data_IF_257078733416
#
_entry.id   IF_257078733416
#
_cell.length_a   1.000
_cell.length_b   1.000
_cell.length_c   1.000
_cell.angle_alpha   90.00
_cell.angle_beta   90.00
_cell.angle_gamma   90.00
#
_symmetry.space_group_name_H-M   'P 1'
#
loop_
_entity.id
_entity.type
_entity.pdbx_description
1 polymer ?
#
# COMPACT_ATOMS: atom_id res chain seq x y z
N UNK A 1 52.88 -33.38 -19.80
CA UNK A 1 54.39 -32.37 -19.71
C UNK A 1 55.56 -33.33 -20.68
N UNK A 2 55.75 -33.63 -21.29
CA UNK A 2 57.20 -34.59 -22.15
C UNK A 2 58.25 -33.94 -21.29
N UNK A 3 59.03 -34.82 -20.31
CA UNK A 3 60.59 -34.43 -19.96
C UNK A 3 62.02 -34.25 -20.69
N UNK A 4 61.40 -33.98 -22.08
CA UNK A 4 61.92 -34.18 -23.48
C UNK A 4 62.94 -32.91 -23.35
N UNK A 5 64.62 -32.73 -22.66
CA UNK A 5 65.37 -31.71 -22.47
C UNK A 5 65.95 -31.86 -20.98
N UNK A 6 65.99 -32.56 -20.64
CA UNK A 6 66.38 -32.62 -18.81
C UNK A 6 68.05 -33.17 -19.44
N UNK A 7 68.86 -32.95 -18.42
CA UNK A 7 70.25 -33.86 -18.07
C UNK A 7 69.92 -35.28 -17.69
N UNK A 8 70.56 -36.43 -17.78
CA UNK A 8 70.33 -37.32 -17.72
C UNK A 8 70.17 -37.88 -15.78
N UNK A 9 71.02 -37.38 -15.38
CA UNK A 9 70.72 -36.89 -13.51
C UNK A 9 69.52 -36.69 -13.18
N UNK A 10 68.53 -35.65 -13.70
CA UNK A 10 67.59 -35.28 -13.67
C UNK A 10 66.15 -36.03 -13.72
N UNK A 11 66.34 -36.72 -15.52
CA UNK A 11 65.34 -37.52 -15.68
C UNK A 11 65.51 -38.98 -14.05
N UNK A 12 65.99 -39.32 -13.84
CA UNK A 12 65.68 -40.13 -12.88
C UNK A 12 64.79 -39.92 -11.70
N UNK A 13 65.04 -38.45 -11.50
CA UNK A 13 63.93 -38.16 -10.67
C UNK A 13 62.42 -38.12 -11.30
N UNK A 14 62.24 -37.92 -12.12
CA UNK A 14 61.14 -37.98 -12.96
C UNK A 14 60.55 -39.59 -13.54
N UNK A 15 61.07 -40.68 -12.52
CA UNK A 15 60.79 -41.93 -13.38
C UNK A 15 59.59 -42.18 -12.52
N UNK A 16 58.86 -42.94 -13.63
CA UNK A 16 57.64 -43.53 -12.86
C UNK A 16 57.74 -44.17 -12.11
N UNK A 17 56.61 -44.47 -10.80
CA UNK A 17 56.40 -45.11 -9.85
C UNK A 17 56.32 -46.02 -10.13
N UNK A 18 56.80 -48.08 -9.82
CA UNK A 18 56.34 -49.12 -10.25
C UNK A 18 54.24 -48.76 -9.75
N UNK A 19 54.03 -49.88 -11.53
CA UNK A 19 52.26 -49.43 -11.08
C UNK A 19 51.51 -49.78 -9.76
N UNK A 20 50.38 -49.33 -9.38
CA UNK A 20 49.86 -49.84 -7.72
C UNK A 20 49.52 -50.98 -8.45
N UNK A 21 49.28 -51.84 -7.20
CA UNK A 21 48.32 -53.16 -7.53
C UNK A 21 46.82 -52.86 -7.53
N UNK A 22 46.44 -53.35 -8.08
CA UNK A 22 44.81 -53.51 -8.09
C UNK A 22 44.23 -53.73 -7.22
N UNK A 23 43.48 -53.37 -6.18
CA UNK A 23 42.38 -53.20 -5.13
C UNK A 23 40.88 -53.46 -5.77
N UNK A 24 40.12 -53.99 -5.74
CA UNK A 24 38.67 -53.90 -6.30
C UNK A 24 38.32 -52.75 -5.79
N UNK A 25 37.59 -52.10 -6.10
CA UNK A 25 37.03 -50.98 -5.57
C UNK A 25 36.18 -51.72 -4.25
N UNK A 26 35.66 -50.96 -3.49
CA UNK A 26 34.60 -51.63 -2.41
C UNK A 26 33.35 -51.58 -2.76
N UNK A 27 32.75 -52.55 -2.84
CA UNK A 27 31.21 -52.63 -2.74
C UNK A 27 30.78 -51.91 -1.91
N UNK A 28 29.71 -50.33 -2.30
CA UNK A 28 29.36 -50.29 -1.12
C UNK A 28 27.99 -50.64 -1.34
N UNK A 29 27.94 -50.96 0.46
CA UNK A 29 27.00 -51.86 1.57
C UNK A 29 25.61 -52.02 0.94
N UNK A 30 25.32 -52.82 1.28
CA UNK A 30 23.84 -53.34 0.84
C UNK A 30 22.44 -52.08 0.77
N UNK A 31 21.75 -52.16 -0.25
CA UNK A 31 20.66 -51.39 -0.56
C UNK A 31 19.63 -51.53 0.37
N UNK A 32 19.01 -51.42 1.25
CA UNK A 32 17.87 -51.53 2.40
C UNK A 32 16.91 -52.34 1.45
N UNK A 33 16.48 -53.05 1.85
CA UNK A 33 14.93 -54.23 1.19
C UNK A 33 14.04 -53.24 1.16
N UNK A 34 13.32 -53.14 0.05
CA UNK A 34 11.61 -52.03 0.14
C UNK A 34 10.92 -52.80 0.91
N UNK A 35 9.90 -52.58 1.95
CA UNK A 35 9.05 -53.45 2.14
C UNK A 35 7.80 -52.34 2.20
N UNK A 36 6.20 -53.04 2.32
CA UNK A 36 5.16 -52.70 1.91
C UNK A 36 4.71 -51.63 2.82
N UNK A 37 3.76 -50.81 2.05
CA UNK A 37 3.19 -49.85 3.25
C UNK A 37 2.29 -50.87 4.29
N UNK A 38 2.00 -52.02 3.50
CA UNK A 38 0.88 -52.67 4.79
C UNK A 38 1.64 -52.89 6.27
N UNK A 39 3.05 -52.80 5.80
CA UNK A 39 3.87 -52.99 7.01
C UNK A 39 3.38 -52.24 7.86
N UNK A 40 2.32 -51.10 7.69
CA UNK A 40 3.16 -49.98 8.84
C UNK A 40 1.44 -49.80 9.26
N UNK A 41 0.32 -50.68 8.73
CA UNK A 41 -0.97 -50.75 9.10
C UNK A 41 -1.49 -50.39 10.93
N UNK A 42 -0.08 -51.51 11.14
CA UNK A 42 -0.04 -51.28 12.67
C UNK A 42 0.15 -50.38 13.31
N UNK A 43 0.73 -49.75 13.21
CA UNK A 43 1.11 -48.42 13.66
C UNK A 43 0.28 -47.44 13.92
N UNK A 44 -1.35 -47.22 12.94
CA UNK A 44 -1.96 -46.68 12.96
C UNK A 44 -3.03 -46.68 14.63
N UNK A 45 -3.44 -45.80 15.70
CA UNK A 45 -3.88 -46.35 16.60
C UNK A 45 -5.40 -46.38 16.20
N UNK A 46 -5.88 -47.26 17.21
CA UNK A 46 -7.41 -47.21 16.87
C UNK A 46 -8.77 -46.02 17.88
N UNK A 47 -8.02 -45.39 18.13
CA UNK A 47 -8.39 -43.64 18.89
C UNK A 47 -9.04 -43.09 17.80
N UNK A 48 -9.93 -42.15 18.74
CA UNK A 48 -10.78 -41.40 18.28
C UNK A 48 -9.93 -40.16 17.49
N UNK A 49 -9.64 -40.58 15.87
CA UNK A 49 -8.69 -39.10 15.71
C UNK A 49 -9.44 -37.61 15.90
N UNK A 50 -8.32 -36.85 16.17
CA UNK A 50 -8.64 -35.56 16.06
C UNK A 50 -8.95 -35.20 14.81
N UNK A 51 -9.79 -34.05 14.91
CA UNK A 51 -10.79 -33.71 13.93
C UNK A 51 -9.09 -32.92 12.83
N UNK A 52 -9.11 -33.23 11.72
CA UNK A 52 -7.84 -32.52 10.79
C UNK A 52 -7.56 -30.86 11.32
N UNK A 53 -6.91 -30.11 11.30
CA UNK A 53 -7.03 -28.71 11.07
C UNK A 53 -7.37 -27.88 10.49
N UNK A 54 -8.08 -26.88 10.76
CA UNK A 54 -8.27 -26.28 9.45
C UNK A 54 -7.40 -26.14 8.41
N UNK A 55 -8.05 -26.06 7.40
CA UNK A 55 -6.91 -25.55 6.28
C UNK A 55 -7.99 -24.34 5.66
N UNK A 56 -6.79 -23.24 5.08
CA UNK A 56 -7.49 -22.27 4.20
C UNK A 56 -7.33 -22.59 2.78
N UNK A 57 -8.70 -22.88 1.84
CA UNK A 57 -8.78 -22.80 0.85
C UNK A 57 -8.39 -21.44 -0.41
N UNK A 58 -7.35 -21.43 -1.19
CA UNK A 58 -7.13 -20.95 -1.95
C UNK A 58 -7.44 -19.44 -1.96
N UNK A 59 -9.65 -19.42 -2.29
CA UNK A 59 -10.22 -18.36 -2.25
C UNK A 59 -10.13 -17.55 -1.39
N UNK A 60 -10.51 -18.78 0.26
CA UNK A 60 -10.65 -18.01 1.81
C UNK A 60 -9.23 -17.29 1.63
N UNK A 61 -7.81 -17.39 1.32
CA UNK A 61 -6.72 -16.80 1.56
C UNK A 61 -6.51 -15.55 0.84
N UNK A 62 -7.70 -15.20 -0.25
CA UNK A 62 -7.41 -14.41 -1.07
C UNK A 62 -8.64 -13.50 -0.74
N UNK A 63 -9.33 -13.95 0.43
CA UNK A 63 -10.64 -12.82 0.98
C UNK A 63 -9.56 -12.71 1.73
N UNK A 64 -9.23 -13.20 3.08
CA UNK A 64 -8.21 -12.72 4.05
C UNK A 64 -7.48 -11.68 3.78
N UNK A 65 -6.77 -11.80 2.38
CA UNK A 65 -5.31 -10.67 2.42
C UNK A 65 -6.25 -9.56 1.66
N UNK A 66 -7.63 -9.78 1.21
CA UNK A 66 -8.19 -8.66 0.84
C UNK A 66 -8.58 -7.49 2.02
N UNK A 67 -9.48 -8.73 3.05
CA UNK A 67 -9.73 -8.45 4.15
C UNK A 67 -8.67 -7.35 4.91
N UNK A 68 -7.69 -7.88 5.32
CA UNK A 68 -6.41 -7.28 5.72
C UNK A 68 -6.08 -5.69 5.11
N UNK A 69 -5.77 -5.76 4.02
CA UNK A 69 -5.44 -4.57 2.98
C UNK A 69 -6.63 -3.93 3.15
N UNK A 70 -7.24 -3.76 3.27
CA UNK A 70 -9.06 -2.82 3.34
C UNK A 70 -8.54 -2.32 5.06
N UNK A 71 -8.58 -3.41 6.14
CA UNK A 71 -8.61 -2.67 7.50
C UNK A 71 -7.22 -2.44 7.71
N UNK A 72 -6.15 -2.66 6.67
CA UNK A 72 -4.79 -1.26 6.57
C UNK A 72 -5.02 -0.38 6.37
N UNK A 73 -5.92 -0.13 5.36
CA UNK A 73 -6.00 0.87 4.49
C UNK A 73 -7.45 1.97 5.56
N UNK A 74 -8.06 1.20 6.18
CA UNK A 74 -9.15 1.97 6.93
C UNK A 74 -8.16 2.72 7.86
N UNK A 75 -7.32 1.79 8.70
CA UNK A 75 -6.62 2.34 9.46
C UNK A 75 -5.81 3.83 9.43
N UNK A 76 -5.26 3.54 7.92
CA UNK A 76 -4.42 4.39 8.06
C UNK A 76 -5.46 5.63 7.09
N UNK A 77 -6.26 5.52 6.87
CA UNK A 77 -7.55 6.46 6.47
C UNK A 77 -7.57 7.56 8.06
N UNK A 78 -8.06 6.71 8.69
CA UNK A 78 -7.78 6.92 10.26
C UNK A 78 -6.88 7.98 10.99
N UNK A 79 -5.68 7.22 10.94
CA UNK A 79 -4.67 8.10 11.32
C UNK A 79 -4.18 9.50 10.34
N UNK A 80 -4.17 9.06 8.92
CA UNK A 80 -4.71 9.92 7.81
C UNK A 80 -5.80 11.54 8.43
N UNK A 81 -6.63 11.13 8.90
CA UNK A 81 -7.43 12.01 9.14
C UNK A 81 -7.96 12.67 10.59
N UNK A 82 -7.10 12.05 11.66
CA UNK A 82 -6.58 12.12 12.79
C UNK A 82 -5.14 13.23 12.94
N UNK A 83 -4.33 13.22 11.70
CA UNK A 83 -3.82 13.98 11.66
C UNK A 83 -3.73 15.34 10.81
N UNK A 84 -5.10 15.52 9.97
CA UNK A 84 -5.70 16.32 9.16
C UNK A 84 -5.92 17.62 9.60
N UNK A 85 -5.25 18.63 9.27
CA UNK A 85 -5.25 20.27 9.77
C UNK A 85 -5.11 20.83 8.17
N UNK A 86 -6.75 21.65 7.62
CA UNK A 86 -6.45 22.12 6.49
C UNK A 86 -6.02 23.34 6.46
N UNK A 87 -5.38 24.00 7.87
CA UNK A 87 -4.78 25.41 7.83
C UNK A 87 -3.28 25.06 7.86
N UNK A 88 -2.92 23.74 8.33
CA UNK A 88 -1.25 23.08 8.61
C UNK A 88 -0.53 22.75 7.80
N UNK A 89 0.64 22.75 7.11
CA UNK A 89 0.93 22.03 6.59
C UNK A 89 1.86 21.15 7.22
N UNK A 90 2.35 19.81 7.00
CA UNK A 90 3.07 19.12 7.78
C UNK A 90 4.72 19.09 7.47
N UNK A 91 4.60 19.83 5.95
CA UNK A 91 5.80 19.70 5.49
C UNK A 91 6.61 21.01 6.00
N UNK A 92 5.93 21.87 6.51
CA UNK A 92 6.11 23.32 7.24
C UNK A 92 6.54 23.18 8.48
N UNK A 93 7.77 24.20 8.82
CA UNK A 93 8.19 24.13 10.56
C UNK A 93 6.55 24.40 11.43
N UNK A 94 6.71 23.83 12.62
CA UNK A 94 5.48 23.85 13.17
C UNK A 94 5.31 25.70 13.80
N UNK A 95 4.05 25.94 13.51
CA UNK A 95 3.87 27.63 13.64
C UNK A 95 4.04 28.51 12.44
N UNK A 96 4.29 27.95 10.95
CA UNK A 96 4.57 28.93 10.21
C UNK A 96 3.60 28.76 9.07
N UNK A 97 2.67 29.66 9.12
CA UNK A 97 1.53 30.08 8.14
C UNK A 97 2.17 29.07 6.55
N UNK A 98 1.08 28.48 5.29
CA UNK A 98 1.57 27.45 4.40
C UNK A 98 1.64 29.06 3.47
N UNK A 99 3.37 28.78 2.71
CA UNK A 99 3.20 30.50 2.02
C UNK A 99 1.89 30.17 0.97
N UNK A 100 1.81 28.79 0.52
CA UNK A 100 0.91 28.45 -0.81
C UNK A 100 -0.70 28.69 -0.19
N UNK A 101 -1.07 29.27 0.98
CA UNK A 101 -2.48 29.27 1.01
C UNK A 101 -2.92 30.30 0.81
N UNK A 102 -4.29 30.59 0.69
CA UNK A 102 -4.85 31.84 0.31
C UNK A 102 -5.09 32.53 1.26
N UNK A 103 -5.26 33.93 1.31
CA UNK A 103 -5.65 34.62 2.72
C UNK A 103 -6.82 34.61 3.16
N UNK A 104 -8.44 34.90 2.15
CA UNK A 104 -9.51 34.60 2.88
C UNK A 104 -10.18 33.20 2.07
N UNK A 105 -10.39 32.35 3.09
CA UNK A 105 -10.64 31.13 2.54
C UNK A 105 -12.67 31.49 2.34
N UNK A 106 -13.25 32.43 2.58
CA UNK A 106 -14.72 33.08 1.46
C UNK A 106 -14.56 33.67 0.22
N UNK A 107 -13.46 34.05 -0.41
CA UNK A 107 -12.75 34.36 -0.92
C UNK A 107 -12.35 33.60 -2.33
N UNK A 108 -11.89 32.77 -1.59
CA UNK A 108 -11.28 31.44 -2.59
C UNK A 108 -11.97 30.61 -3.11
N UNK A 109 -12.09 30.39 -4.44
CA UNK A 109 -12.59 29.63 -5.77
C UNK A 109 -12.37 28.54 -5.52
N UNK A 110 -12.90 26.82 -5.61
CA UNK A 110 -12.15 25.85 -6.03
C UNK A 110 -12.38 25.44 -7.40
N UNK A 111 -11.68 25.30 -8.65
CA UNK A 111 -11.85 25.03 -9.96
C UNK A 111 -11.26 23.54 -9.96
N UNK A 112 -11.75 23.15 -10.46
CA UNK A 112 -11.48 21.28 -10.71
C UNK A 112 -12.08 20.42 -11.92
N UNK A 113 -11.30 20.05 -12.42
CA UNK A 113 -11.34 19.24 -14.02
C UNK A 113 -10.81 19.85 -15.26
N UNK A 114 -9.70 20.96 -14.19
CA UNK A 114 -8.73 21.54 -15.29
C UNK A 114 -8.00 20.52 -16.30
N UNK A 115 -7.87 21.24 -17.43
CA UNK A 115 -7.14 20.51 -18.76
C UNK A 115 -5.50 20.59 -17.96
N UNK A 116 -4.44 19.16 -18.42
CA UNK A 116 -3.23 19.44 -18.02
C UNK A 116 -2.76 20.59 -18.41
N UNK A 117 -2.79 20.95 -19.41
CA UNK A 117 -1.93 21.65 -20.43
C UNK A 117 -2.28 23.97 -20.31
N UNK A 118 -3.14 23.66 -19.33
CA UNK A 118 -3.69 24.58 -18.86
C UNK A 118 -2.77 25.82 -18.38
N UNK A 119 -2.06 26.46 -18.36
CA UNK A 119 -1.37 27.74 -17.73
C UNK A 119 -1.90 28.51 -16.80
N UNK A 120 -1.44 28.98 -15.60
CA UNK A 120 -1.98 30.05 -14.71
C UNK A 120 -2.60 30.91 -15.38
N UNK A 121 -1.94 31.39 -16.67
CA UNK A 121 -2.17 32.48 -17.13
C UNK A 121 -3.45 32.42 -17.55
N UNK A 122 -3.04 31.39 -18.48
CA UNK A 122 -5.06 31.52 -19.03
C UNK A 122 -6.27 31.21 -17.97
N UNK A 123 -5.97 30.47 -17.14
CA UNK A 123 -6.68 30.60 -15.98
C UNK A 123 -7.36 32.28 -15.63
N UNK A 124 -6.30 33.00 -14.91
CA UNK A 124 -6.37 34.11 -14.66
C UNK A 124 -7.61 34.58 -16.27
N UNK A 125 -7.13 35.15 -17.41
CA UNK A 125 -8.18 35.57 -18.48
C UNK A 125 -9.29 35.27 -18.45
N UNK A 126 -9.36 33.56 -18.22
CA UNK A 126 -11.30 32.89 -18.09
C UNK A 126 -11.97 33.42 -16.80
N UNK A 127 -11.07 33.91 -15.60
CA UNK A 127 -12.00 33.99 -14.61
C UNK A 127 -11.82 35.42 -13.86
N UNK A 128 -10.89 36.42 -14.50
CA UNK A 128 -11.09 37.60 -14.75
C UNK A 128 -12.46 38.49 -15.04
N UNK A 129 -12.95 38.01 -15.91
CA UNK A 129 -14.38 38.08 -16.00
C UNK A 129 -15.24 38.18 -15.00
N UNK A 130 -15.31 37.94 -13.92
CA UNK A 130 -16.00 37.68 -12.95
C UNK A 130 -15.88 38.70 -12.12
N UNK A 131 -14.94 38.81 -11.93
CA UNK A 131 -14.09 40.11 -10.91
C UNK A 131 -12.48 39.89 -10.86
N UNK A 132 -11.75 40.54 -10.23
CA UNK A 132 -10.31 40.81 -9.66
C UNK A 132 -9.46 39.89 -9.56
N UNK A 133 -8.80 38.93 -10.13
CA UNK A 133 -8.14 38.23 -9.44
C UNK A 133 -7.42 38.92 -8.42
N UNK A 134 -7.01 38.09 -7.22
CA UNK A 134 -5.38 38.57 -6.41
C UNK A 134 -4.68 37.59 -6.29
N UNK A 135 -4.86 36.37 -6.57
CA UNK A 135 -4.25 34.99 -6.11
C UNK A 135 -4.39 34.00 -7.04
N UNK A 136 -3.67 33.00 -7.80
CA UNK A 136 -3.92 31.42 -8.59
C UNK A 136 -3.26 30.90 -7.71
N UNK A 137 -3.47 29.64 -7.50
CA UNK A 137 -2.45 28.73 -7.17
C UNK A 137 -3.38 27.49 -7.40
N UNK A 138 -2.31 26.72 -8.86
CA UNK A 138 -2.60 25.76 -9.26
C UNK A 138 -1.50 24.61 -8.49
N UNK A 139 -2.15 23.29 -8.03
CA UNK A 139 -2.05 22.37 -7.25
C UNK A 139 -1.31 21.18 -8.33
N UNK A 140 0.15 20.97 -7.91
CA UNK A 140 0.98 20.45 -8.80
C UNK A 140 1.14 19.11 -7.86
N UNK A 141 1.50 17.76 -8.27
CA UNK A 141 1.72 16.51 -7.15
C UNK A 141 3.28 16.76 -7.13
N UNK A 142 4.12 15.82 -6.64
CA UNK A 142 5.83 15.61 -6.05
C UNK A 142 6.48 15.30 -7.36
N UNK A 143 5.81 15.06 -8.46
CA UNK A 143 6.49 15.34 -9.86
C UNK A 143 6.36 16.38 -10.49
N UNK A 144 6.26 17.75 -9.75
CA UNK A 144 5.53 18.71 -10.17
C UNK A 144 4.78 18.90 -11.41
N UNK A 145 3.46 17.77 -11.96
CA UNK A 145 2.55 17.58 -12.95
C UNK A 145 1.58 18.14 -12.33
N UNK A 146 0.72 18.83 -13.15
CA UNK A 146 -0.38 19.21 -12.81
C UNK A 146 -1.59 18.55 -12.17
N UNK A 147 -1.93 18.77 -11.03
CA UNK A 147 -3.26 17.96 -10.84
C UNK A 147 -4.40 18.47 -11.12
N UNK A 148 -4.90 18.66 -12.08
CA UNK A 148 -5.70 19.64 -12.26
C UNK A 148 -6.98 20.22 -12.19
N UNK A 149 -6.41 20.87 -10.61
CA UNK A 149 -7.14 21.99 -9.92
C UNK A 149 -6.28 22.83 -9.42
N UNK A 150 -7.36 24.26 -8.94
CA UNK A 150 -6.33 25.31 -8.85
C UNK A 150 -7.63 26.09 -7.63
N UNK A 151 -7.15 26.60 -6.55
CA UNK A 151 -7.36 27.81 -6.29
C UNK A 151 -7.71 29.36 -6.60
N UNK A 152 -8.37 29.60 -6.63
CA UNK A 152 -8.38 31.75 -6.72
C UNK A 152 -9.15 32.42 -5.68
N UNK A 153 -8.15 32.82 -5.12
CA UNK A 153 -8.83 34.39 -4.55
C UNK A 153 -9.00 35.58 -5.27
N UNK A 154 -10.13 36.00 -5.15
CA UNK A 154 -11.05 37.51 -5.51
C UNK A 154 -10.53 38.49 -4.36
N UNK A 155 -10.42 39.47 -5.08
CA UNK A 155 -10.54 40.56 -4.16
C UNK A 155 -11.63 40.92 -3.16
N UNK A 156 -12.65 40.40 -3.77
CA UNK A 156 -13.99 40.69 -3.01
C UNK A 156 -14.88 39.02 -3.20
N UNK A 157 -15.81 39.14 -2.24
CA UNK A 157 -16.43 37.96 -1.51
C UNK A 157 -17.66 38.20 -2.75
N UNK A 158 -18.11 39.30 -3.18
CA UNK A 158 -19.19 39.28 -4.01
C UNK A 158 -18.84 38.78 -6.06
N UNK A 159 -17.61 38.79 -5.85
CA UNK A 159 -16.89 38.41 -7.51
C UNK A 159 -16.49 36.99 -7.30
N UNK A 160 -16.14 36.27 -6.03
CA UNK A 160 -16.35 35.06 -5.68
C UNK A 160 -17.68 34.29 -6.42
N UNK A 161 -18.75 34.91 -5.42
CA UNK A 161 -20.18 34.19 -5.30
C UNK A 161 -21.02 34.34 -7.28
N UNK A 162 -20.55 35.36 -7.31
CA UNK A 162 -20.19 35.29 -9.15
C UNK A 162 -19.54 34.31 -10.45
N UNK A 163 -18.25 33.86 -9.67
CA UNK A 163 -18.03 33.54 -10.29
C UNK A 163 -18.16 31.72 -9.90
N UNK A 164 -18.82 31.15 -8.93
CA UNK A 164 -19.24 30.24 -8.22
C UNK A 164 -20.55 30.00 -9.01
N UNK A 165 -21.58 31.12 -9.35
CA UNK A 165 -22.89 30.68 -9.73
C UNK A 165 -22.82 30.78 -11.50
N UNK A 166 -21.70 31.54 -12.29
CA UNK A 166 -21.45 31.82 -13.38
C UNK A 166 -20.58 30.99 -14.32
N UNK A 167 -19.53 30.61 -13.36
CA UNK A 167 -18.08 29.98 -13.90
C UNK A 167 -18.82 28.75 -13.93
N UNK A 168 -19.54 27.43 -13.33
CA UNK A 168 -19.36 26.04 -12.99
C UNK A 168 -19.82 25.83 -15.02
N UNK A 169 -19.46 24.74 -15.16
CA UNK A 169 -19.20 24.17 -16.78
C UNK A 169 -18.41 24.55 -17.87
N UNK A 170 -18.32 25.90 -17.05
CA UNK A 170 -17.31 26.81 -18.20
C UNK A 170 -16.43 25.95 -19.38
N UNK A 171 -16.28 25.84 -20.39
CA UNK A 171 -15.28 25.30 -21.49
C UNK A 171 -14.39 25.97 -21.55
N UNK A 172 -12.71 25.26 -20.57
CA UNK A 172 -11.55 25.71 -20.91
C UNK A 172 -10.75 24.28 -21.82
N UNK A 173 -10.18 24.86 -22.84
CA UNK A 173 -8.97 23.81 -24.09
C UNK A 173 -10.12 22.77 -24.02
N UNK A 174 -11.54 22.47 -24.45
CA UNK A 174 -12.11 21.70 -24.71
C UNK A 174 -12.95 20.78 -23.41
N UNK A 175 -12.67 21.26 -21.95
CA UNK A 175 -13.24 20.22 -21.08
C UNK A 175 -14.06 21.30 -20.40
N UNK A 176 -14.75 20.84 -19.76
CA UNK A 176 -16.01 21.67 -18.46
C UNK A 176 -15.38 21.75 -17.66
N UNK A 177 -14.85 22.63 -16.79
CA UNK A 177 -14.67 22.70 -15.52
C UNK A 177 -15.73 23.00 -14.71
N UNK A 178 -15.50 22.58 -13.44
CA UNK A 178 -16.18 22.30 -12.27
C UNK A 178 -16.24 23.13 -11.21
N UNK A 179 -16.89 24.06 -10.71
CA UNK A 179 -16.14 25.22 -9.29
C UNK A 179 -16.77 25.13 -8.46
N UNK A 180 -16.37 25.39 -7.95
CA UNK A 180 -16.71 25.18 -5.97
C UNK A 180 -16.57 26.42 -4.98
N UNK A 181 -16.87 26.13 -4.21
CA UNK A 181 -16.56 27.30 -2.48
C UNK A 181 -15.14 26.21 -2.61
N UNK A 182 -14.65 26.94 -1.87
CA UNK A 182 -13.34 26.04 -1.02
C UNK A 182 -13.88 26.02 0.33
N UNK A 183 -14.45 24.67 0.07
CA UNK A 183 -14.74 23.94 1.47
C UNK A 183 -14.17 23.18 2.85
N UNK A 184 -12.32 23.33 2.72
CA UNK A 184 -11.58 22.29 3.36
C UNK A 184 -11.34 23.56 4.86
N UNK A 185 -11.60 24.72 4.15
CA UNK A 185 -11.47 25.60 5.72
C UNK A 185 -13.04 26.37 6.11
N UNK A 186 -13.91 26.67 4.75
CA UNK A 186 -14.98 27.02 5.34
C UNK A 186 -16.39 26.06 5.80
N UNK A 187 -16.38 24.56 5.33
CA UNK A 187 -17.27 23.51 5.80
C UNK A 187 -16.92 22.71 6.99
N UNK A 188 -17.20 23.15 7.86
CA UNK A 188 -17.24 21.95 9.24
C UNK A 188 -17.40 20.31 8.97
N UNK A 189 -16.38 19.41 9.27
CA UNK A 189 -16.24 17.92 8.97
C UNK A 189 -16.17 17.83 7.53
N UNK A 190 -15.70 18.86 6.70
CA UNK A 190 -15.03 18.79 5.23
C UNK A 190 -13.60 17.48 5.11
N UNK A 191 -14.04 16.17 4.39
CA UNK A 191 -12.72 15.62 3.98
C UNK A 191 -12.34 15.97 2.78
N UNK A 192 -11.43 15.79 2.56
CA UNK A 192 -10.61 15.57 1.04
C UNK A 192 -10.91 13.83 0.76
N UNK A 193 -10.93 13.76 -0.73
CA UNK A 193 -11.48 12.63 -1.40
C UNK A 193 -10.09 11.69 -0.93
N UNK A 194 -8.64 12.00 -0.59
CA UNK A 194 -8.18 11.14 0.25
C UNK A 194 -8.01 10.55 1.14
N UNK A 195 -9.28 11.07 1.94
CA UNK A 195 -9.72 10.55 3.48
C UNK A 195 -10.82 10.24 3.53
N UNK A 196 -11.66 9.46 2.41
CA UNK A 196 -12.76 8.99 2.58
C UNK A 196 -13.47 10.34 2.22
N UNK A 197 -13.91 11.30 2.12
CA UNK A 197 -14.97 12.49 2.07
C UNK A 197 -14.72 12.88 0.43
N UNK A 198 -14.92 14.00 0.39
CA UNK A 198 -14.92 15.02 -0.82
C UNK A 198 -16.19 14.86 -1.58
N UNK A 199 -16.95 15.68 -2.83
CA UNK A 199 -17.88 16.13 -3.21
C UNK A 199 -17.68 15.06 -4.83
N UNK A 200 -18.88 13.93 -4.76
CA UNK A 200 -19.07 13.42 -6.03
C UNK A 200 -18.96 11.97 -5.93
N UNK A 201 -19.16 11.07 -6.85
CA UNK A 201 -19.25 10.06 -6.92
C UNK A 201 -17.28 9.17 -6.64
N UNK A 202 -17.58 8.59 -5.73
CA UNK A 202 -16.12 7.64 -5.42
C UNK A 202 -16.03 7.03 -6.49
N UNK A 203 -14.69 6.81 -7.32
CA UNK A 203 -14.23 5.85 -8.82
C UNK A 203 -14.55 4.67 -8.20
N UNK A 204 -14.11 4.27 -7.23
CA UNK A 204 -13.75 2.95 -6.70
C UNK A 204 -15.01 2.09 -6.16
N UNK A 205 -15.74 1.12 -6.12
CA UNK A 205 -16.38 0.16 -6.28
C UNK A 205 -15.80 -0.18 -4.54
N UNK A 206 -16.65 -1.01 -3.80
CA UNK A 206 -16.29 -1.66 -2.42
C UNK A 206 -15.39 -2.92 -2.95
N UNK A 207 -14.72 -3.89 -1.94
CA UNK A 207 -14.25 -5.10 -2.34
C UNK A 207 -15.23 -5.86 -2.19
N UNK A 208 -15.20 -6.40 -3.41
CA UNK A 208 -15.96 -8.31 -2.89
C UNK A 208 -15.25 -9.33 -2.39
N UNK A 209 -15.95 -9.95 -1.53
CA UNK A 209 -14.92 -11.15 -0.90
C UNK A 209 -16.20 -12.65 -1.45
N UNK A 210 -15.28 -13.59 -2.16
CA UNK A 210 -16.36 -14.65 -2.55
C UNK A 210 -17.36 -15.41 -1.53
N UNK A 211 -16.71 -15.14 -0.16
CA UNK A 211 -18.02 -15.50 0.81
C UNK A 211 -19.30 -14.59 0.50
N UNK A 212 -19.41 -13.47 0.29
CA UNK A 212 -20.39 -12.79 -0.20
C UNK A 212 -20.85 -11.66 1.17
N UNK A 213 -19.75 -11.83 2.37
CA UNK A 213 -19.92 -11.19 3.69
C UNK A 213 -19.06 -9.88 3.80
N UNK A 214 -19.24 -8.70 3.78
CA UNK A 214 -18.96 -7.76 4.08
C UNK A 214 -18.32 -7.62 5.01
N UNK A 215 -16.81 -6.74 5.26
CA UNK A 215 -15.97 -6.98 6.57
C UNK A 215 -16.86 -6.34 8.27
N UNK A 216 -16.98 -7.13 8.87
CA UNK A 216 -17.30 -6.85 9.94
C UNK A 216 -16.42 -6.17 11.07
N UNK A 217 -17.54 -5.48 12.14
CA UNK A 217 -16.40 -4.88 12.84
C UNK A 217 -15.61 -5.59 13.67
N UNK A 218 -16.00 -6.29 13.88
CA UNK A 218 -15.34 -7.52 14.72
C UNK A 218 -14.06 -7.81 14.41
N UNK A 219 -13.98 -8.16 12.60
CA UNK A 219 -12.37 -8.62 12.23
C UNK A 219 -12.01 -7.21 12.08
N UNK A 220 -11.83 -6.24 11.95
CA UNK A 220 -11.29 -4.87 12.19
C UNK A 220 -10.55 -4.50 13.46
N UNK A 221 -11.07 -5.40 14.65
CA UNK A 221 -10.57 -5.47 15.96
C UNK A 221 -9.47 -6.32 15.72
N UNK A 222 -9.91 -7.45 15.27
CA UNK A 222 -9.25 -9.32 15.52
C UNK A 222 -7.50 -9.07 14.79
N UNK A 223 -7.83 -8.46 14.16
CA UNK A 223 -6.45 -8.08 13.00
C UNK A 223 -5.62 -6.31 13.54
N UNK A 224 -6.07 -5.93 14.61
CA UNK A 224 -5.51 -4.77 15.13
C UNK A 224 -4.67 -4.67 16.30
N UNK A 225 -5.07 -6.18 16.88
CA UNK A 225 -3.88 -6.80 18.20
C UNK A 225 -3.04 -7.25 17.41
N UNK A 226 -1.68 -6.98 17.49
CA UNK A 226 -0.49 -7.82 16.66
C UNK A 226 -0.68 -9.34 17.38
N UNK A 227 -0.87 -10.38 16.24
CA UNK A 227 -0.68 -11.64 16.62
C UNK A 227 0.21 -12.44 17.50
N UNK A 228 1.50 -11.56 17.34
CA UNK A 228 2.29 -11.93 19.38
C UNK A 228 1.50 -12.18 20.38
N UNK A 229 -0.02 -11.77 20.26
CA UNK A 229 -0.65 -11.99 21.67
C UNK A 229 -1.24 -13.05 22.03
N UNK A 230 -1.32 -13.70 20.89
CA UNK A 230 -1.65 -15.50 21.05
C UNK A 230 -0.56 -16.50 21.46
N UNK A 231 0.57 -16.06 21.70
CA UNK A 231 1.64 -16.80 22.03
C UNK A 231 2.09 -16.83 23.53
N UNK A 232 1.28 -15.71 24.34
CA UNK A 232 1.16 -15.49 25.82
C UNK A 232 0.17 -16.47 26.29
N UNK A 233 -1.13 -16.29 25.88
CA UNK A 233 -2.50 -17.08 26.19
C UNK A 233 -2.61 -18.67 26.25
N UNK A 234 -1.71 -18.80 25.29
CA UNK A 234 -1.62 -20.67 25.14
C UNK A 234 0.00 -20.90 25.90
N UNK A 235 0.52 -20.64 26.77
CA UNK A 235 1.60 -20.89 27.58
C UNK A 235 1.33 -21.10 28.88
N UNK A 236 0.44 -20.27 29.33
CA UNK A 236 0.46 -20.60 30.58
C UNK A 236 -0.81 -21.35 31.56
N UNK A 237 -1.42 -22.61 30.71
CA UNK A 237 -2.37 -23.49 30.64
C UNK A 237 -1.53 -24.99 30.79
N UNK A 238 -0.55 -24.97 30.35
CA UNK A 238 0.99 -26.15 30.71
C UNK A 238 1.28 -26.47 31.93
N UNK A 239 1.06 -25.63 32.82
CA UNK A 239 2.17 -25.71 34.19
C UNK A 239 1.23 -26.32 35.19
N UNK A 240 0.01 -26.32 35.26
CA UNK A 240 -0.82 -26.84 36.02
C UNK A 240 -1.36 -28.11 36.42
N UNK A 241 -0.57 -28.67 35.36
CA UNK A 241 -1.08 -30.07 35.05
C UNK A 241 -0.55 -31.51 35.54
N UNK A 242 0.87 -31.32 36.51
CA UNK A 242 1.42 -32.72 36.65
C UNK A 242 2.38 -32.46 37.98
N UNK A 243 1.99 -32.22 39.09
CA UNK A 243 2.17 -33.03 40.03
C UNK A 243 1.41 -33.88 41.15
N UNK A 244 0.75 -35.19 41.10
CA UNK A 244 0.51 -36.08 41.79
C UNK A 244 1.42 -37.65 41.18
#
# INVERSE_FOLDING_TARGET
MSALGMPPHLLVLFQARPPLEYVPPIENGMKRKLCGIADFIGHFSNEHIPPPPPFETPRQRADRRKRQKLIEFQNKQREDREAYDPKYDPALARGSTNPWLTHDPYKTLFVSNIPYEVTEKQLWKEFDVYGRVRRIRMINDRQNRPRGYAFIEFSDDRDMVSAYKRGDGKKISGRRVMVDVERARTVEGWLPKRLGGGKGRSRTKPPKFHDGKPLTAEEEVKVSKPVTAYTDEMMDDVEEGQVL
#
